data_IF_971778337082
#
_entry.id   IF_971778337082
#
_cell.length_a   1.000
_cell.length_b   1.000
_cell.length_c   1.000
_cell.angle_alpha   90.00
_cell.angle_beta   90.00
_cell.angle_gamma   90.00
#
_symmetry.space_group_name_H-M   'P 1'
#
loop_
_entity.id
_entity.type
_entity.pdbx_description
1 polymer ?
#
# COMPACT_ATOMS: atom_id res chain seq x y z
N UNK A 1 -14.62 25.62 23.53
CA UNK A 1 -14.71 25.52 22.23
C UNK A 1 -13.57 24.10 22.59
N UNK A 2 -13.77 23.30 22.47
CA UNK A 2 -13.41 22.08 22.02
C UNK A 2 -13.31 21.79 20.70
N UNK A 3 -11.45 21.58 20.03
CA UNK A 3 -11.14 20.82 19.29
C UNK A 3 -11.88 19.80 18.46
N UNK A 4 -12.45 19.83 17.30
CA UNK A 4 -12.87 18.24 16.66
C UNK A 4 -11.51 17.39 16.78
N UNK A 5 -11.34 16.42 17.24
CA UNK A 5 -10.51 15.36 17.06
C UNK A 5 -9.59 14.47 18.47
N UNK A 6 -10.72 14.83 19.53
CA UNK A 6 -10.20 14.55 21.35
C UNK A 6 -10.90 12.70 20.93
N UNK A 7 -10.36 11.78 21.23
CA UNK A 7 -10.90 10.72 21.75
C UNK A 7 -10.23 10.22 23.05
N UNK A 8 -10.95 10.38 24.40
CA UNK A 8 -10.64 10.08 25.64
C UNK A 8 -10.26 8.47 25.73
N UNK A 9 -10.75 7.93 25.27
CA UNK A 9 -10.11 6.47 24.94
C UNK A 9 -8.53 6.08 24.16
N UNK A 10 -8.36 7.03 23.45
CA UNK A 10 -6.80 7.08 22.64
C UNK A 10 -5.69 6.62 24.13
N UNK A 11 -5.17 5.63 24.64
CA UNK A 11 -3.92 5.70 25.71
C UNK A 11 -2.90 6.99 25.37
N UNK A 12 -3.17 8.12 25.78
CA UNK A 12 -1.80 9.06 25.85
C UNK A 12 -0.53 8.30 25.42
N UNK A 13 -0.63 7.18 26.36
CA UNK A 13 0.53 6.34 26.48
C UNK A 13 1.36 5.77 24.93
N UNK A 14 0.54 5.07 24.17
CA UNK A 14 0.77 4.63 22.85
C UNK A 14 1.21 5.22 21.77
N UNK A 15 1.17 6.57 22.06
CA UNK A 15 1.32 7.49 20.88
C UNK A 15 2.85 8.04 21.48
N UNK A 16 3.30 8.16 22.75
CA UNK A 16 4.25 8.88 23.61
C UNK A 16 5.51 7.52 23.14
N UNK A 17 4.87 6.45 23.13
CA UNK A 17 5.64 5.18 23.13
C UNK A 17 7.12 5.29 22.53
N UNK A 18 6.92 6.18 21.18
CA UNK A 18 7.29 6.92 19.66
C UNK A 18 7.83 8.12 19.90
N UNK A 19 7.99 8.45 20.81
CA UNK A 19 8.20 10.12 21.03
C UNK A 19 9.88 9.67 21.46
N UNK A 20 10.79 10.89 20.90
CA UNK A 20 12.06 10.96 21.86
C UNK A 20 12.09 11.81 23.29
N UNK A 21 11.53 10.92 24.17
CA UNK A 21 11.19 12.07 25.41
C UNK A 21 12.48 12.33 26.15
N UNK A 22 13.32 13.32 25.29
CA UNK A 22 14.28 14.14 26.15
C UNK A 22 14.05 15.50 26.27
N UNK A 23 14.30 16.11 27.63
CA UNK A 23 14.23 17.29 28.33
C UNK A 23 15.39 18.27 27.83
N UNK A 24 14.59 19.39 27.05
CA UNK A 24 15.45 20.11 26.44
C UNK A 24 16.51 20.70 27.29
N UNK A 25 17.71 20.82 28.19
CA UNK A 25 18.57 20.97 28.62
C UNK A 25 19.90 21.27 27.52
N UNK A 26 20.94 22.65 27.49
CA UNK A 26 21.52 22.77 26.72
C UNK A 26 22.50 21.73 26.19
N UNK A 27 23.16 20.79 27.52
CA UNK A 27 23.81 19.28 27.59
C UNK A 27 23.47 18.41 27.25
N UNK A 28 22.00 18.54 27.12
CA UNK A 28 21.35 16.98 26.39
C UNK A 28 20.49 17.84 25.15
N UNK A 29 21.07 18.70 24.50
CA UNK A 29 20.46 19.04 23.14
C UNK A 29 21.35 18.45 22.03
N UNK A 30 22.13 17.59 22.53
CA UNK A 30 23.41 17.55 21.37
C UNK A 30 23.22 16.09 21.38
N UNK A 31 22.58 15.14 22.50
CA UNK A 31 21.96 14.26 22.58
C UNK A 31 20.77 14.02 22.23
N UNK A 32 20.02 14.71 21.91
CA UNK A 32 18.58 14.65 21.76
C UNK A 32 18.99 14.69 19.86
N UNK A 33 19.71 15.76 19.66
CA UNK A 33 20.23 15.97 17.37
C UNK A 33 20.51 14.11 17.64
N UNK A 34 21.51 14.08 17.80
CA UNK A 34 22.09 12.67 17.12
C UNK A 34 20.58 11.52 17.47
N UNK A 35 20.02 11.55 18.57
CA UNK A 35 18.64 10.14 18.75
C UNK A 35 18.03 10.47 17.96
N UNK A 36 17.50 11.86 17.11
CA UNK A 36 16.72 12.83 16.19
C UNK A 36 16.46 12.18 15.06
N UNK A 37 18.20 12.09 14.36
CA UNK A 37 19.16 11.58 13.43
C UNK A 37 19.31 9.98 12.94
N UNK A 38 19.10 9.78 14.31
CA UNK A 38 19.39 8.20 14.74
C UNK A 38 17.83 7.34 13.53
N UNK A 39 16.87 8.15 14.55
CA UNK A 39 16.03 7.78 14.59
C UNK A 39 15.07 8.22 13.50
N UNK A 40 15.20 9.10 12.58
CA UNK A 40 14.92 9.80 10.85
C UNK A 40 15.75 8.65 9.97
N UNK A 41 17.00 8.47 10.18
CA UNK A 41 17.34 7.27 9.38
C UNK A 41 16.55 6.38 9.70
N UNK A 42 16.18 5.72 10.50
CA UNK A 42 15.77 3.88 10.63
C UNK A 42 14.48 4.29 10.18
N UNK A 43 13.64 5.60 10.45
CA UNK A 43 12.31 5.55 9.21
C UNK A 43 12.28 5.98 7.80
N UNK A 44 13.73 6.25 7.66
CA UNK A 44 13.73 6.34 6.02
C UNK A 44 13.71 4.50 5.73
N UNK A 45 14.69 4.07 6.21
CA UNK A 45 15.24 2.61 6.10
C UNK A 45 14.03 1.53 6.11
N UNK A 46 12.83 2.24 7.03
CA UNK A 46 11.73 1.15 6.86
C UNK A 46 10.85 1.67 5.68
N UNK A 47 10.35 2.77 5.59
CA UNK A 47 10.21 3.35 4.72
C UNK A 47 10.50 2.61 3.09
N UNK A 48 12.03 2.52 2.82
CA UNK A 48 12.02 2.06 1.78
C UNK A 48 12.25 0.26 1.43
N UNK A 49 12.61 -0.67 2.72
CA UNK A 49 11.88 -1.74 2.96
C UNK A 49 10.63 -2.44 2.66
N UNK A 50 10.00 -1.24 3.36
CA UNK A 50 8.60 -1.60 2.84
C UNK A 50 8.14 -1.06 1.37
N UNK A 51 8.59 0.04 1.12
CA UNK A 51 8.31 0.04 -0.48
C UNK A 51 8.98 -1.40 -1.33
N UNK A 52 10.13 -1.40 -1.35
CA UNK A 52 10.82 -2.90 -1.98
C UNK A 52 10.33 -4.34 -1.46
N UNK A 53 9.32 -4.32 -0.30
CA UNK A 53 8.92 -5.65 0.00
C UNK A 53 7.82 -5.60 -0.98
N UNK A 54 7.13 -4.62 -0.49
CA UNK A 54 5.59 -4.25 -1.97
C UNK A 54 5.64 -4.87 -3.18
N UNK A 55 7.23 -4.15 -3.95
CA UNK A 55 7.42 -4.26 -5.15
C UNK A 55 8.55 -5.52 -5.87
N UNK A 56 9.49 -6.15 -4.64
CA UNK A 56 10.11 -7.33 -4.87
C UNK A 56 8.91 -8.74 -5.15
N UNK A 57 7.79 -8.60 -4.70
CA UNK A 57 7.04 -9.67 -5.16
C UNK A 57 7.32 -9.24 -6.64
N UNK A 58 8.02 -10.51 -7.34
CA UNK A 58 7.62 -10.30 -8.71
C UNK A 58 6.68 -10.43 -8.99
N UNK A 59 5.68 -10.25 -9.96
CA UNK A 59 4.50 -10.34 -10.60
C UNK A 59 4.22 -11.94 -10.53
N UNK A 60 3.86 -12.67 -10.21
CA UNK A 60 3.47 -14.09 -10.96
C UNK A 60 2.67 -14.04 -11.93
N UNK A 61 3.40 -14.03 -13.43
CA UNK A 61 2.06 -14.24 -14.24
C UNK A 61 1.62 -14.55 -14.12
N UNK A 62 0.03 -15.02 -14.14
CA UNK A 62 -1.20 -15.97 -14.47
C UNK A 62 -0.74 -16.90 -15.33
N UNK A 63 -0.57 -18.28 -15.63
CA UNK A 63 -0.40 -18.69 -16.91
C UNK A 63 -2.16 -19.51 -16.53
N UNK A 64 -2.11 -19.74 -17.85
CA UNK A 64 -3.60 -19.77 -18.59
C UNK A 64 -4.02 -20.98 -19.39
N UNK A 65 -4.29 -21.74 -19.15
CA UNK A 65 -4.54 -22.98 -20.48
C UNK A 65 -5.75 -22.62 -20.90
N UNK A 66 -5.83 -22.97 -22.32
CA UNK A 66 -7.23 -23.40 -22.91
C UNK A 66 -8.45 -24.47 -22.60
N UNK A 67 -9.42 -23.71 -22.47
CA UNK A 67 -10.96 -24.27 -21.43
C UNK A 67 -10.94 -23.68 -20.28
N UNK A 68 -10.12 -22.95 -19.25
CA UNK A 68 -9.96 -22.29 -18.36
C UNK A 68 -11.36 -21.48 -18.53
N UNK A 69 -11.92 -21.03 -16.98
CA UNK A 69 -13.27 -19.90 -17.26
C UNK A 69 -12.04 -18.56 -16.07
N UNK A 70 -12.12 -17.57 -17.25
CA UNK A 70 -11.45 -16.51 -17.00
C UNK A 70 -12.77 -15.44 -17.29
N UNK A 71 -12.45 -14.18 -16.07
CA UNK A 71 -13.09 -13.33 -15.90
C UNK A 71 -12.13 -11.87 -16.95
N UNK A 72 -13.20 -11.05 -17.69
CA UNK A 72 -12.98 -10.25 -18.26
C UNK A 72 -12.97 -8.49 -17.56
N UNK A 73 -11.82 -8.04 -16.80
CA UNK A 73 -12.31 -7.06 -16.60
C UNK A 73 -13.07 -5.63 -17.17
N UNK A 74 -14.11 -4.99 -16.81
CA UNK A 74 -15.04 -3.94 -17.21
C UNK A 74 -14.04 -2.62 -17.15
N UNK A 75 -12.76 -2.35 -16.39
CA UNK A 75 -12.13 -1.33 -16.56
C UNK A 75 -11.45 -1.31 -17.74
N UNK A 76 -11.53 -0.94 -19.13
CA UNK A 76 -11.10 -0.44 -20.29
C UNK A 76 -10.37 0.97 -19.73
N UNK A 77 -9.26 1.39 -20.74
CA UNK A 77 -8.93 2.49 -20.44
C UNK A 77 -9.15 3.70 -20.80
N UNK A 78 -10.55 3.45 -21.92
CA UNK A 78 -11.21 4.53 -21.86
C UNK A 78 -11.93 4.91 -21.29
N UNK A 79 -12.08 4.05 -19.87
CA UNK A 79 -13.31 4.27 -18.90
C UNK A 79 -12.82 4.28 -17.51
N UNK A 80 -11.52 4.67 -16.94
CA UNK A 80 -10.41 4.42 -16.11
C UNK A 80 -11.20 5.74 -14.93
N UNK A 81 -11.84 6.60 -16.20
CA UNK A 81 -11.89 7.89 -15.20
C UNK A 81 -13.65 7.76 -14.96
N UNK A 82 -14.20 7.29 -15.14
CA UNK A 82 -15.61 7.27 -14.80
C UNK A 82 -15.81 6.46 -13.25
N UNK A 83 -17.17 7.25 -12.75
CA UNK A 83 -17.28 6.35 -11.68
C UNK A 83 -17.15 5.15 -11.26
N UNK A 84 -16.48 4.71 -10.57
CA UNK A 84 -16.27 3.52 -9.90
C UNK A 84 -17.46 3.07 -9.45
N UNK A 85 -18.25 3.82 -8.69
CA UNK A 85 -19.20 2.93 -7.45
C UNK A 85 -20.67 2.29 -8.26
N UNK A 86 -20.51 2.30 -9.50
CA UNK A 86 -21.89 1.70 -10.13
C UNK A 86 -21.98 0.31 -11.12
N UNK A 87 -20.42 -0.40 -10.99
CA UNK A 87 -20.16 -1.09 -11.99
C UNK A 87 -19.80 -2.40 -11.77
N UNK A 88 -20.10 -3.43 -12.04
CA UNK A 88 -19.56 -4.55 -11.72
C UNK A 88 -17.84 -4.52 -12.19
N UNK A 89 -17.24 -5.11 -11.69
CA UNK A 89 -15.45 -4.56 -12.00
C UNK A 89 -15.22 -5.89 -12.93
N UNK A 90 -15.92 -6.97 -13.21
CA UNK A 90 -15.46 -8.43 -13.62
C UNK A 90 -16.83 -8.66 -14.57
N UNK A 91 -16.55 -9.40 -15.85
CA UNK A 91 -17.96 -9.62 -16.81
C UNK A 91 -17.53 -11.13 -17.21
N UNK A 92 -18.90 -11.46 -17.27
CA UNK A 92 -18.54 -13.03 -17.40
C UNK A 92 -18.55 -13.83 -16.21
N UNK A 93 -18.82 -15.69 -16.20
CA UNK A 93 -17.53 -16.15 -16.77
C UNK A 93 -17.19 -16.82 -18.39
N UNK A 94 -15.80 -16.65 -18.94
CA UNK A 94 -15.35 -16.99 -20.18
C UNK A 94 -14.76 -18.05 -20.38
N UNK A 95 -14.64 -18.90 -21.55
CA UNK A 95 -13.86 -19.95 -21.62
C UNK A 95 -12.96 -19.54 -22.66
N UNK A 96 -11.72 -19.98 -21.94
CA UNK A 96 -10.38 -19.69 -23.04
C UNK A 96 -10.45 -20.41 -24.68
N UNK A 97 -10.78 -19.88 -25.77
CA UNK A 97 -10.64 -21.19 -26.55
C UNK A 97 -9.11 -21.30 -27.02
N UNK A 98 -8.68 -20.27 -27.48
CA UNK A 98 -7.14 -20.22 -27.92
C UNK A 98 -6.45 -19.21 -27.29
N UNK A 99 -4.83 -19.40 -26.61
CA UNK A 99 -3.93 -18.79 -26.40
C UNK A 99 -3.00 -17.92 -27.92
N UNK A 100 -2.56 -16.50 -27.77
CA UNK A 100 -2.43 -15.99 -28.57
C UNK A 100 -0.81 -15.11 -27.89
N UNK A 101 0.16 -16.74 -27.78
CA UNK A 101 1.13 -16.00 -27.03
C UNK A 101 1.17 -15.98 -25.23
N UNK A 102 1.75 -15.46 -24.89
CA UNK A 102 1.67 -15.43 -23.17
C UNK A 102 0.36 -14.38 -22.66
N UNK A 103 0.18 -13.30 -23.32
CA UNK A 103 -0.59 -12.24 -22.88
C UNK A 103 -1.96 -12.04 -23.38
N UNK A 104 -2.06 -12.77 -24.32
CA UNK A 104 -3.40 -12.49 -25.16
C UNK A 104 -4.29 -13.74 -25.34
N UNK A 105 -5.48 -13.84 -25.15
CA UNK A 105 -6.30 -14.97 -24.90
C UNK A 105 -7.80 -14.69 -26.03
N UNK A 106 -8.16 -15.51 -26.58
CA UNK A 106 -9.15 -15.54 -27.06
C UNK A 106 -10.43 -15.93 -26.67
N UNK A 107 -11.50 -15.31 -26.22
CA UNK A 107 -12.37 -15.52 -25.55
C UNK A 107 -13.78 -15.77 -26.15
#
# INVERSE_FOLDING_TARGET
MLEKGWNPKTPVDTLKKYLVDIHSTASRFELLLDKLRNHAKKSMNYAFKYANQKYDGSPQSPEFGVGDLILVSTLSFDNIKRPKKLKYSFSGPFIIKSLNGTNAVQV
#
